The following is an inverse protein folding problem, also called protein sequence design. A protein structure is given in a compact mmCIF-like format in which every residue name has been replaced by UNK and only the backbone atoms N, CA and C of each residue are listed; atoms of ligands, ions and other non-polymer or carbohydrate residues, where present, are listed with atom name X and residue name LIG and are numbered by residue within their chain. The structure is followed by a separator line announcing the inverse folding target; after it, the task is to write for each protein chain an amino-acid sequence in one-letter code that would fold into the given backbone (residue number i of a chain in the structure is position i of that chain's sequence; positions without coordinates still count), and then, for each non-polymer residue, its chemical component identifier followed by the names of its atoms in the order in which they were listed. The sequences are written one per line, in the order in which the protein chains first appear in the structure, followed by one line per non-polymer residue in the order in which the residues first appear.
data_IF_739976901145
#
_entry.id   IF_739976901145
#
_cell.length_a   1.000
_cell.length_b   1.000
_cell.length_c   1.000
_cell.angle_alpha   90.00
_cell.angle_beta   90.00
_cell.angle_gamma   90.00
#
_symmetry.space_group_name_H-M   'P 1'
#
loop_
_entity.id
_entity.type
_entity.pdbx_description
1 polymer ?
#
# COMPACT_ATOMS: atom_id res chain seq x y z
N UNK A 1 -6.16 26.46 4.25
CA UNK A 1 -7.44 26.52 4.86
C UNK A 1 -8.43 26.60 2.70
N UNK A 2 -7.23 27.24 2.32
CA UNK A 2 -7.52 27.84 0.82
C UNK A 2 -7.68 26.05 0.06
N UNK A 3 -7.15 25.50 -0.33
CA UNK A 3 -7.06 24.28 -0.52
C UNK A 3 -7.98 23.23 0.14
N UNK A 4 -8.29 23.43 0.94
CA UNK A 4 -9.10 22.21 1.96
C UNK A 4 -10.60 22.49 1.26
N UNK A 5 -10.73 23.56 1.48
CA UNK A 5 -12.47 24.20 1.12
C UNK A 5 -12.03 23.89 -0.43
N UNK A 6 -11.36 23.71 -1.40
CA UNK A 6 -11.43 23.28 -2.59
C UNK A 6 -11.38 22.04 -2.46
N UNK A 7 -10.86 21.18 -2.02
CA UNK A 7 -10.82 19.59 -1.87
C UNK A 7 -12.19 19.24 -1.58
N UNK A 8 -13.21 19.95 -0.41
CA UNK A 8 -14.72 19.22 -0.08
C UNK A 8 -15.30 19.75 -1.34
N UNK A 9 -15.60 20.79 -1.75
CA UNK A 9 -16.16 21.22 -3.10
C UNK A 9 -16.19 20.51 -4.37
N UNK A 10 -14.84 20.10 -4.41
CA UNK A 10 -14.08 19.25 -5.38
C UNK A 10 -15.04 17.43 -5.63
N UNK A 11 -15.08 17.18 -4.17
CA UNK A 11 -15.66 15.81 -3.91
C UNK A 11 -17.19 15.28 -3.99
N UNK A 12 -17.73 17.00 -4.26
CA UNK A 12 -19.35 17.04 -4.38
C UNK A 12 -19.60 17.57 -6.08
N UNK A 13 -18.44 17.60 -6.40
CA UNK A 13 -18.83 18.71 -8.07
C UNK A 13 -18.26 17.33 -9.01
N UNK A 14 -19.21 18.28 -10.46
CA UNK A 14 -19.12 17.25 -11.75
C UNK A 14 -18.00 17.75 -12.40
N UNK A 15 -16.69 17.14 -12.11
CA UNK A 15 -15.35 17.55 -12.31
C UNK A 15 -15.19 16.56 -13.70
N UNK A 16 -14.97 16.86 -14.47
CA UNK A 16 -14.05 16.11 -15.82
C UNK A 16 -12.60 16.79 -15.71
N UNK A 17 -11.66 15.80 -16.01
CA UNK A 17 -10.08 16.22 -16.04
C UNK A 17 -9.54 15.45 -17.32
N UNK A 18 -8.23 15.85 -17.54
CA UNK A 18 -7.47 15.18 -18.69
C UNK A 18 -5.78 15.20 -18.70
N UNK A 19 -5.37 14.52 -19.20
CA UNK A 19 -4.08 14.10 -19.13
C UNK A 19 -3.94 14.03 -20.31
N UNK A 20 -2.79 14.45 -20.80
CA UNK A 20 -2.19 14.33 -22.10
C UNK A 20 -0.64 13.41 -22.30
N UNK A 21 -0.43 12.66 -23.39
CA UNK A 21 0.77 11.67 -23.82
C UNK A 21 1.45 13.24 -24.06
N UNK A 22 2.76 13.08 -22.94
CA UNK A 22 3.65 13.89 -23.32
C UNK A 22 4.70 13.20 -23.85
N UNK A 23 5.23 12.07 -23.12
CA UNK A 23 6.33 11.41 -24.16
C UNK A 23 6.03 10.08 -24.11
N UNK A 24 7.25 9.19 -24.86
CA UNK A 24 6.99 7.69 -24.99
C UNK A 24 8.64 7.83 -24.66
N UNK A 25 8.88 6.29 -24.40
CA UNK A 25 10.33 6.11 -24.13
C UNK A 25 10.24 3.96 -24.33
N UNK A 26 10.96 3.83 -24.96
CA UNK A 26 11.35 2.31 -24.58
C UNK A 26 12.68 1.34 -24.62
N UNK A 27 12.71 0.32 -24.14
CA UNK A 27 13.62 -0.32 -23.72
C UNK A 27 13.48 -1.67 -24.81
N UNK A 28 14.48 -2.34 -24.39
CA UNK A 28 14.39 -3.86 -24.78
C UNK A 28 13.61 -4.84 -23.81
N UNK A 29 13.01 -4.31 -22.71
CA UNK A 29 12.10 -4.83 -21.38
C UNK A 29 10.69 -4.13 -21.99
N UNK A 30 10.37 -2.96 -21.73
CA UNK A 30 9.37 -2.24 -21.63
C UNK A 30 9.15 -1.19 -22.75
N UNK A 31 8.12 -0.89 -23.54
CA UNK A 31 7.84 0.36 -24.23
C UNK A 31 6.56 1.22 -23.09
N UNK A 32 6.68 2.46 -22.64
CA UNK A 32 6.02 3.23 -21.85
C UNK A 32 5.52 4.80 -22.26
N UNK A 33 4.21 4.75 -22.11
CA UNK A 33 3.86 6.41 -22.51
C UNK A 33 3.15 6.48 -21.11
N UNK A 34 4.11 7.91 -21.06
CA UNK A 34 3.42 9.00 -19.61
C UNK A 34 2.39 9.73 -19.92
N UNK A 35 1.64 10.26 -19.27
CA UNK A 35 0.47 10.94 -19.03
C UNK A 35 0.42 11.99 -18.03
N UNK A 36 0.39 12.98 -18.15
CA UNK A 36 0.69 14.28 -17.38
C UNK A 36 -1.06 15.30 -17.24
N UNK A 37 -0.62 15.93 -16.28
CA UNK A 37 -2.31 16.54 -15.86
C UNK A 37 -2.42 17.78 -16.80
N UNK A 38 -3.62 17.72 -17.44
CA UNK A 38 -4.11 19.06 -18.62
C UNK A 38 -4.10 20.48 -17.73
N UNK A 39 -3.47 20.99 -17.10
CA UNK A 39 -3.39 22.08 -15.97
C UNK A 39 -3.18 21.51 -14.10
N UNK A 40 -3.07 22.36 -13.29
CA UNK A 40 -3.36 21.93 -12.57
C UNK A 40 -4.70 21.08 -11.84
N UNK A 41 -4.56 20.22 -11.59
CA UNK A 41 -5.96 19.79 -11.49
C UNK A 41 -5.25 18.71 -10.10
N UNK A 42 -5.32 19.59 -8.93
CA UNK A 42 -5.17 19.11 -7.59
C UNK A 42 -5.78 17.77 -7.72
N UNK A 43 -5.09 16.26 -7.78
CA UNK A 43 -5.99 14.86 -7.41
C UNK A 43 -4.85 14.85 -6.56
N UNK A 44 -4.24 15.90 -6.08
CA UNK A 44 -3.39 15.49 -4.85
C UNK A 44 -3.90 14.92 -3.54
N UNK A 45 -3.20 14.11 -2.77
CA UNK A 45 -3.15 13.77 -1.30
C UNK A 45 -3.07 15.21 -0.56
N UNK A 46 -4.02 14.72 0.56
CA UNK A 46 -4.15 16.13 1.36
C UNK A 46 -2.66 17.26 2.08
N UNK A 47 -2.02 16.36 1.51
CA UNK A 47 -0.59 17.54 1.37
C UNK A 47 0.09 17.69 0.39
N UNK A 48 0.38 19.27 -0.16
CA UNK A 48 0.74 19.29 -1.30
C UNK A 48 2.62 19.35 -1.44
N UNK A 49 2.97 18.82 -0.43
CA UNK A 49 4.80 18.63 -0.34
C UNK A 49 5.05 17.13 -0.39
N UNK A 50 4.15 16.10 -0.33
CA UNK A 50 4.08 14.53 -0.85
C UNK A 50 3.73 14.63 -2.46
N UNK A 51 4.29 13.82 -2.88
CA UNK A 51 3.91 13.77 -4.43
C UNK A 51 2.75 12.70 -3.76
N UNK A 52 1.56 12.99 -4.52
CA UNK A 52 0.30 12.75 -4.71
C UNK A 52 0.33 11.19 -4.52
N UNK A 53 -0.60 11.09 -3.74
CA UNK A 53 -0.91 9.57 -3.88
C UNK A 53 -2.26 9.19 -4.14
N UNK A 54 -2.52 7.95 -5.15
CA UNK A 54 -3.41 7.55 -5.61
C UNK A 54 -2.98 6.41 -5.71
N UNK A 55 -4.47 5.45 -6.37
CA UNK A 55 -4.73 4.32 -6.03
C UNK A 55 -5.78 3.85 -7.44
N UNK A 56 -4.84 2.78 -8.56
CA UNK A 56 -5.86 2.04 -9.36
C UNK A 56 -6.34 0.98 -9.55
N UNK A 57 -7.37 1.07 -10.40
CA UNK A 57 -8.35 -0.24 -10.31
C UNK A 57 -9.23 -0.10 -11.51
N UNK A 58 -9.63 -1.06 -11.91
CA UNK A 58 -10.46 -1.11 -13.35
C UNK A 58 -11.90 -1.35 -12.35
N UNK A 59 -13.08 -1.30 -14.18
CA UNK A 59 -14.25 -1.84 -13.77
C UNK A 59 -14.58 -1.32 -15.16
N UNK A 60 -15.53 -2.50 -15.77
CA UNK A 60 -16.14 -2.48 -17.05
C UNK A 60 -14.92 -2.11 -18.10
N UNK A 61 -13.46 -2.21 -18.09
CA UNK A 61 -12.67 -2.01 -19.03
C UNK A 61 -12.65 -0.49 -19.30
N UNK A 62 -12.75 0.10 -18.30
CA UNK A 62 -11.99 1.57 -17.53
C UNK A 62 -11.33 1.74 -16.82
N UNK A 63 -10.14 2.39 -16.93
CA UNK A 63 -9.57 2.47 -15.45
C UNK A 63 -10.47 3.49 -14.68
N UNK A 64 -10.06 2.71 -13.47
CA UNK A 64 -10.50 3.74 -12.14
C UNK A 64 -9.30 4.32 -11.09
N UNK A 65 -9.58 5.91 -10.74
CA UNK A 65 -8.65 6.18 -10.23
C UNK A 65 -8.93 7.05 -8.98
N UNK A 66 -8.51 6.39 -8.06
CA UNK A 66 -8.73 7.27 -6.56
C UNK A 66 -7.60 8.15 -6.10
N UNK A 67 -7.54 9.23 -5.56
CA UNK A 67 -6.93 10.20 -5.07
C UNK A 67 -6.59 9.93 -3.79
N UNK A 68 -5.82 9.94 -2.89
CA UNK A 68 -5.56 10.02 -0.94
C UNK A 68 -6.71 10.85 -0.43
N UNK A 69 -6.81 11.80 -1.28
CA UNK A 69 -7.83 12.53 -0.37
C UNK A 69 -9.37 12.51 -1.03
N UNK A 70 -9.59 11.38 -1.57
CA UNK A 70 -11.32 10.31 -1.75
C UNK A 70 -11.51 10.79 -3.08
N UNK A 71 -11.31 11.32 -3.72
CA UNK A 71 -11.74 11.78 -5.20
C UNK A 71 -11.78 10.70 -5.91
N UNK A 72 -12.73 10.15 -6.37
CA UNK A 72 -12.80 8.93 -7.34
C UNK A 72 -13.53 8.99 -8.80
N UNK A 73 -12.85 8.65 -9.74
CA UNK A 73 -12.65 8.79 -10.74
C UNK A 73 -12.73 7.83 -12.04
N UNK A 74 -13.36 8.09 -13.23
CA UNK A 74 -13.13 6.77 -14.20
C UNK A 74 -12.80 7.31 -15.32
N UNK A 75 -11.98 6.62 -16.58
CA UNK A 75 -11.49 7.18 -18.07
C UNK A 75 -12.76 6.89 -18.44
N UNK A 76 -12.97 8.18 -19.86
CA UNK A 76 -14.38 8.42 -20.36
C UNK A 76 -14.27 6.77 -21.72
N UNK A 77 -12.71 6.95 -22.04
CA UNK A 77 -12.60 5.74 -22.81
C UNK A 77 -12.41 4.59 -22.04
N UNK A 78 -12.78 3.09 -22.54
CA UNK A 78 -11.91 2.07 -22.26
C UNK A 78 -10.42 2.14 -22.62
N UNK A 79 -9.88 1.12 -21.28
CA UNK A 79 -8.31 0.83 -21.83
C UNK A 79 -8.06 0.27 -22.97
N UNK A 80 -8.42 -0.72 -23.80
CA UNK A 80 -8.60 -0.87 -24.48
C UNK A 80 -8.26 -0.04 -25.86
N UNK A 81 -9.19 1.57 -25.84
CA UNK A 81 -9.05 2.40 -26.69
C UNK A 81 -8.33 3.89 -26.44
N UNK A 82 -7.24 3.21 -25.45
CA UNK A 82 -6.94 4.69 -24.98
C UNK A 82 -6.09 5.25 -25.90
N UNK A 83 -6.42 6.80 -26.32
CA UNK A 83 -5.83 7.71 -27.05
C UNK A 83 -4.40 8.31 -26.58
N UNK A 84 -4.25 9.37 -27.65
CA UNK A 84 -3.16 10.63 -26.81
C UNK A 84 -3.81 11.25 -25.49
N UNK A 85 -4.89 11.57 -25.31
CA UNK A 85 -5.29 12.07 -23.96
C UNK A 85 -6.54 11.21 -23.20
N UNK A 86 -6.40 11.25 -21.73
CA UNK A 86 -6.88 10.38 -20.99
C UNK A 86 -7.80 11.42 -20.27
N UNK A 87 -9.30 11.59 -20.84
CA UNK A 87 -10.40 12.27 -20.02
C UNK A 87 -11.21 11.63 -18.79
N UNK A 88 -11.04 11.76 -17.95
CA UNK A 88 -11.81 11.38 -16.25
C UNK A 88 -13.01 12.09 -16.46
N UNK A 89 -14.55 11.43 -16.10
CA UNK A 89 -14.95 11.98 -14.70
C UNK A 89 -14.99 11.17 -13.79
N UNK A 90 -15.45 12.07 -12.68
CA UNK A 90 -15.65 11.81 -11.30
C UNK A 90 -17.03 11.03 -10.89
N UNK A 91 -16.65 10.70 -10.02
CA UNK A 91 -17.69 9.78 -9.18
C UNK A 91 -18.19 10.34 -8.05
N UNK A 92 -18.98 10.51 -7.85
CA UNK A 92 -19.95 11.38 -6.92
C UNK A 92 -19.64 10.16 -5.63
N UNK A 93 -19.64 10.64 -4.49
CA UNK A 93 -19.40 9.85 -2.90
C UNK A 93 -19.76 10.17 -2.04
N UNK A 94 -19.62 9.79 -0.98
CA UNK A 94 -20.19 10.24 0.53
C UNK A 94 -18.70 10.11 1.14
N UNK A 95 -17.76 9.37 0.91
CA UNK A 95 -16.33 9.19 1.52
C UNK A 95 -16.21 10.45 1.91
N UNK A 96 -16.44 12.11 1.95
CA UNK A 96 -16.31 13.09 3.07
C UNK A 96 -16.90 12.60 4.39
N UNK A 97 -17.48 11.86 4.68
CA UNK A 97 -18.39 11.24 6.13
C UNK A 97 -17.21 10.54 6.65
N UNK A 98 -16.39 9.95 5.68
CA UNK A 98 -15.49 8.75 6.82
C UNK A 98 -13.58 9.55 6.72
N UNK A 99 -13.08 10.70 5.61
CA UNK A 99 -12.17 11.51 6.05
C UNK A 99 -12.65 12.94 5.67
N UNK A 100 -13.01 13.60 6.95
CA UNK A 100 -13.78 14.89 6.84
C UNK A 100 -12.43 15.93 7.18
N UNK A 101 -13.36 16.97 7.03
CA UNK A 101 -12.59 18.22 7.35
C UNK A 101 -12.18 18.44 8.87
N UNK A 102 -12.95 18.15 10.05
CA UNK A 102 -12.22 17.82 11.41
C UNK A 102 -11.03 16.87 11.06
N UNK A 103 -10.57 16.01 10.78
CA UNK A 103 -9.01 15.16 10.62
C UNK A 103 -8.17 16.60 9.89
N UNK A 104 -8.74 16.81 8.99
CA UNK A 104 -7.84 17.99 8.35
C UNK A 104 -7.51 18.25 9.42
N UNK A 105 -8.48 19.40 9.90
CA UNK A 105 -7.86 20.76 10.89
C UNK A 105 -6.79 20.38 12.11
N UNK A 106 -7.47 19.04 12.32
CA UNK A 106 -6.38 18.56 13.56
C UNK A 106 -5.11 17.91 13.31
N UNK A 107 -4.93 17.82 11.74
CA UNK A 107 -3.45 17.63 11.15
C UNK A 107 -2.54 19.19 11.36
N UNK A 108 -3.18 19.96 11.33
CA UNK A 108 -2.72 21.54 10.89
C UNK A 108 -2.38 22.34 12.62
N UNK A 109 -2.64 21.59 13.20
CA UNK A 109 -2.61 22.22 14.60
C UNK A 109 -1.35 22.15 15.02
N UNK A 110 -0.82 20.80 14.70
CA UNK A 110 0.65 20.56 14.69
C UNK A 110 2.15 21.29 13.44
N UNK A 111 2.89 21.82 14.10
CA UNK A 111 3.97 22.48 13.29
C UNK A 111 4.78 21.63 12.15
N UNK A 112 4.49 20.60 12.27
CA UNK A 112 4.84 19.38 11.02
C UNK A 112 3.21 19.24 9.78
N UNK A 113 2.69 19.94 9.35
CA UNK A 113 1.49 20.51 8.66
C UNK A 113 1.71 19.59 7.34
N UNK A 114 3.09 19.34 6.56
CA UNK A 114 3.08 18.51 5.66
C UNK A 114 3.10 17.15 5.51
N UNK A 115 3.36 16.57 6.73
CA UNK A 115 3.75 15.53 6.91
C UNK A 115 2.49 14.60 7.44
N UNK A 116 2.01 15.30 8.51
CA UNK A 116 0.55 14.87 9.20
C UNK A 116 -0.95 14.77 7.86
N UNK A 117 -0.75 15.81 6.99
CA UNK A 117 -1.75 16.10 6.19
C UNK A 117 -2.00 14.17 5.27
N UNK A 118 -0.56 13.81 4.85
CA UNK A 118 -0.93 12.77 3.87
C UNK A 118 -1.17 11.59 5.27
N UNK A 119 -0.89 11.19 6.35
CA UNK A 119 -1.44 10.56 7.46
C UNK A 119 -2.65 9.99 7.10
N UNK A 120 -3.91 11.09 7.01
CA UNK A 120 -5.21 11.13 7.21
C UNK A 120 -5.54 11.11 5.94
N UNK A 121 -5.72 9.50 5.14
CA UNK A 121 -6.05 9.53 3.74
C UNK A 121 -6.66 8.14 3.61
N UNK A 122 -7.27 8.31 2.30
CA UNK A 122 -7.54 6.64 1.37
C UNK A 122 -6.17 6.08 1.34
N UNK A 123 -6.13 4.49 1.60
CA UNK A 123 -4.63 3.92 1.63
C UNK A 123 -5.04 2.70 0.22
N UNK A 124 -6.20 2.38 -0.25
CA UNK A 124 -5.78 1.75 -1.22
C UNK A 124 -7.62 1.32 -2.13
N UNK A 125 -7.87 1.31 -3.24
CA UNK A 125 -9.15 0.90 -3.41
C UNK A 125 -8.83 -0.78 -3.98
N UNK A 126 -10.12 -1.88 -4.00
CA UNK A 126 -9.92 -3.00 -4.54
C UNK A 126 -11.54 -2.92 -5.31
N UNK A 127 -11.09 -3.30 -6.36
CA UNK A 127 -12.51 -3.89 -7.18
C UNK A 127 -12.94 -5.16 -7.13
N UNK A 128 -13.73 -5.95 -7.01
CA UNK A 128 -14.07 -7.22 -7.61
C UNK A 128 -15.60 -7.08 -8.16
N UNK A 129 -15.71 -7.90 -8.91
CA UNK A 129 -17.29 -7.66 -9.48
C UNK A 129 -18.02 -6.43 -9.70
N UNK A 130 -19.03 -6.31 -8.72
CA UNK A 130 -20.09 -4.64 -8.82
C UNK A 130 -19.36 -4.25 -7.42
N UNK A 131 -18.66 -4.39 -6.72
CA UNK A 131 -18.18 -4.25 -5.25
C UNK A 131 -16.94 -3.15 -5.48
N UNK A 132 -16.60 -1.68 -4.52
CA UNK A 132 -15.53 -1.66 -4.69
C UNK A 132 -15.22 -1.51 -2.71
N UNK A 133 -14.13 -1.70 -2.74
CA UNK A 133 -13.33 -1.79 -1.26
C UNK A 133 -12.34 -0.48 -1.24
N UNK A 134 -12.52 0.10 -0.17
CA UNK A 134 -11.72 1.30 0.29
C UNK A 134 -10.85 0.79 1.76
N UNK A 135 -9.57 1.13 1.49
CA UNK A 135 -8.84 1.73 3.04
C UNK A 135 -8.82 3.07 3.29
N UNK A 136 -8.62 3.32 4.69
CA UNK A 136 -8.39 4.35 5.27
C UNK A 136 -8.26 4.36 6.33
N UNK A 137 -6.96 5.76 6.44
CA UNK A 137 -6.53 5.70 8.10
C UNK A 137 -7.78 6.52 8.75
N UNK A 138 -8.43 5.79 10.02
CA UNK A 138 -9.54 6.05 11.04
C UNK A 138 -9.00 6.71 12.05
N UNK A 139 -9.58 7.64 12.54
CA UNK A 139 -9.65 8.47 13.92
C UNK A 139 -11.10 8.00 14.58
N UNK A 140 -10.56 7.12 15.46
CA UNK A 140 -10.80 5.93 16.53
C UNK A 140 -11.84 6.55 17.62
N UNK A 141 -11.20 7.33 18.21
CA UNK A 141 -11.31 8.30 19.13
C UNK A 141 -10.50 9.64 19.16
N UNK A 142 -10.59 10.37 19.86
CA UNK A 142 -9.71 11.49 19.85
C UNK A 142 -8.01 11.18 20.13
N UNK A 143 -7.26 11.55 18.73
CA UNK A 143 -5.91 11.64 18.59
C UNK A 143 -5.31 10.14 18.90
N UNK A 144 -6.41 9.06 18.75
CA UNK A 144 -6.20 7.73 18.24
C UNK A 144 -6.15 7.34 16.86
N UNK A 145 -5.93 6.42 16.16
CA UNK A 145 -5.80 5.78 15.09
C UNK A 145 -5.84 4.35 14.58
N UNK A 146 -6.65 3.94 13.48
CA UNK A 146 -6.16 3.02 12.65
C UNK A 146 -6.44 2.89 11.44
N UNK A 147 -6.20 1.46 10.55
CA UNK A 147 -6.53 1.62 9.32
C UNK A 147 -8.04 0.87 9.27
N UNK A 148 -8.75 1.23 8.51
CA UNK A 148 -10.63 0.40 8.56
C UNK A 148 -10.73 0.59 6.98
N UNK A 149 -11.92 -0.29 6.78
CA UNK A 149 -12.47 -0.69 5.51
C UNK A 149 -13.92 -0.09 5.05
N UNK A 150 -14.07 0.47 4.15
CA UNK A 150 -15.18 0.72 3.53
C UNK A 150 -15.84 -0.28 2.49
N UNK A 151 -16.88 -0.15 1.62
CA UNK A 151 -17.34 -0.67 0.41
C UNK A 151 -18.50 -0.03 -0.01
N UNK A 152 -18.84 -0.32 -1.13
CA UNK A 152 -19.94 0.46 -1.92
C UNK A 152 -19.57 -0.55 -3.23
N UNK A 153 -21.58 -0.30 -3.45
CA UNK A 153 -22.04 -0.84 -4.86
C UNK A 153 -21.53 -0.32 -6.04
N UNK A 154 -20.68 -0.47 -6.83
CA UNK A 154 -20.19 0.18 -7.97
C UNK A 154 -21.15 0.26 -9.19
N UNK A 155 -20.97 2.20 -9.02
CA UNK A 155 -21.41 2.99 -10.09
C UNK A 155 -20.82 3.79 -10.31
N UNK A 156 -20.53 4.15 -11.84
CA UNK A 156 -20.20 5.31 -12.73
C UNK A 156 -20.68 6.72 -12.22
N UNK A 157 -21.88 6.84 -11.38
CA UNK A 157 -22.42 8.33 -11.00
C UNK A 157 -22.53 8.33 -9.86
N UNK A 158 -22.89 7.68 -8.89
CA UNK A 158 -22.46 8.21 -7.33
C UNK A 158 -22.50 6.50 -6.53
N UNK A 159 -21.67 6.13 -5.95
CA UNK A 159 -21.27 5.27 -4.59
C UNK A 159 -21.83 5.48 -3.46
N UNK A 160 -22.36 5.38 -2.76
CA UNK A 160 -22.96 5.29 -1.24
C UNK A 160 -21.54 4.24 -0.64
N UNK A 161 -20.94 4.45 0.43
CA UNK A 161 -19.92 3.74 0.77
C UNK A 161 -20.39 3.40 2.64
N UNK A 162 -20.03 2.42 2.91
CA UNK A 162 -20.44 1.42 4.72
C UNK A 162 -19.24 1.16 5.09
N UNK A 163 -19.22 1.13 6.60
CA UNK A 163 -17.96 0.44 6.86
C UNK A 163 -18.23 -0.74 6.79
N UNK A 164 -17.16 -1.65 6.46
CA UNK A 164 -17.08 -3.03 5.87
C UNK A 164 -16.28 -3.71 7.61
N UNK A 165 -15.38 -2.67 7.29
CA UNK A 165 -14.48 -3.43 8.65
C UNK A 165 -13.98 -2.14 9.51
N UNK A 166 -14.44 -2.42 10.81
CA UNK A 166 -13.80 -1.46 12.01
C UNK A 166 -13.44 -2.23 13.64
N UNK A 167 -12.50 -1.32 14.17
CA UNK A 167 -11.75 -1.69 15.49
C UNK A 167 -11.82 -0.85 16.17
N UNK A 168 -11.95 -0.69 17.73
CA UNK A 168 -11.85 -0.05 18.29
C UNK A 168 -10.35 -0.21 18.92
N UNK A 169 -9.33 -0.79 18.34
CA UNK A 169 -8.00 -1.07 19.03
C UNK A 169 -7.28 0.20 18.09
N UNK A 170 -6.47 0.95 18.31
CA UNK A 170 -6.00 2.49 17.80
C UNK A 170 -4.86 3.06 18.80
N UNK A 171 -3.54 3.85 17.56
CA UNK A 171 -2.22 4.03 18.13
C UNK A 171 -2.74 5.05 18.65
N UNK A 172 -2.65 5.98 20.18
CA UNK A 172 -3.32 7.11 20.57
C UNK A 172 -1.55 7.77 19.55
N UNK A 173 -1.94 9.10 19.00
CA UNK A 173 -0.86 10.11 18.83
C UNK A 173 0.35 10.38 19.61
N UNK A 174 -0.23 11.04 20.77
CA UNK A 174 0.82 11.13 21.55
C UNK A 174 1.10 9.95 23.16
N UNK A 175 -0.19 9.29 23.49
CA UNK A 175 0.06 8.75 24.53
C UNK A 175 0.50 7.53 23.80
N UNK A 176 1.47 6.54 23.65
CA UNK A 176 1.44 5.41 23.20
C UNK A 176 3.20 4.88 23.82
N UNK A 177 3.03 3.41 24.09
CA UNK A 177 4.31 3.01 25.01
C UNK A 177 6.13 2.99 23.83
N UNK A 178 5.77 3.56 22.83
CA UNK A 178 6.78 3.60 21.96
C UNK A 178 7.28 5.31 21.59
N UNK A 179 6.28 6.24 22.37
CA UNK A 179 7.00 7.50 21.93
C UNK A 179 6.74 7.87 20.57
N UNK A 180 6.29 7.24 19.57
CA UNK A 180 6.26 7.31 18.22
C UNK A 180 4.86 7.19 17.68
N UNK A 181 4.32 8.02 16.45
CA UNK A 181 3.54 7.65 16.14
C UNK A 181 3.88 8.16 14.42
N UNK A 182 3.49 6.99 13.37
CA UNK A 182 3.71 7.62 12.08
C UNK A 182 2.22 6.94 11.26
N UNK A 183 1.17 7.67 10.98
CA UNK A 183 0.44 6.81 10.02
C UNK A 183 0.57 6.82 8.57
N UNK A 184 2.14 7.36 8.04
CA UNK A 184 2.45 6.54 6.52
C UNK A 184 2.62 4.99 6.68
N UNK A 185 2.85 4.35 8.29
CA UNK A 185 3.11 3.29 8.40
C UNK A 185 1.70 2.27 8.84
N UNK A 186 0.98 2.59 7.77
CA UNK A 186 -0.60 2.06 8.23
C UNK A 186 -0.66 0.61 7.29
N UNK A 187 -0.33 0.24 6.72
CA UNK A 187 -0.96 -0.54 5.56
C UNK A 187 -1.60 -0.21 4.64
N UNK A 188 -2.75 -1.44 4.96
CA UNK A 188 -3.98 -0.15 3.93
C UNK A 188 -4.03 -1.68 2.99
N UNK A 189 -3.40 -1.62 2.23
CA UNK A 189 -3.83 -2.65 1.01
C UNK A 189 -4.73 -3.77 0.88
N UNK A 190 -5.64 -3.30 -0.19
CA UNK A 190 -6.76 -4.81 -0.05
C UNK A 190 -6.32 -5.68 -1.01
N UNK A 191 -6.76 -7.12 -0.92
CA UNK A 191 -6.95 -8.15 -2.33
C UNK A 191 -8.07 -8.66 -2.25
N UNK A 192 -8.75 -8.96 -3.01
CA UNK A 192 -10.25 -9.88 -2.81
C UNK A 192 -9.52 -11.45 -3.32
N UNK A 193 -10.02 -12.59 -2.64
CA UNK A 193 -9.60 -13.65 -3.14
C UNK A 193 -11.15 -14.42 -3.69
N UNK A 194 -12.03 -14.30 -3.17
CA UNK A 194 -12.98 -14.47 -3.41
C UNK A 194 -14.13 -13.93 -3.55
N UNK A 195 -15.84 -14.48 -3.76
CA UNK A 195 -16.76 -13.96 -3.17
C UNK A 195 -17.03 -13.15 -1.73
N UNK A 196 -17.05 -13.89 -0.89
CA UNK A 196 -17.03 -13.59 0.49
C UNK A 196 -15.52 -13.33 1.40
N UNK A 197 -14.45 -13.21 0.71
CA UNK A 197 -13.05 -13.09 1.84
C UNK A 197 -12.52 -12.44 0.76
N UNK A 198 -11.86 -11.04 1.61
CA UNK A 198 -10.73 -10.47 1.56
C UNK A 198 -9.73 -9.97 2.41
N UNK A 199 -8.47 -10.08 1.72
CA UNK A 199 -7.22 -10.18 2.98
C UNK A 199 -6.94 -8.19 2.90
N UNK A 200 -6.62 -8.15 4.06
CA UNK A 200 -5.99 -6.82 4.78
C UNK A 200 -5.11 -6.62 5.12
N UNK A 201 -4.14 -5.54 5.00
CA UNK A 201 -3.14 -5.34 5.25
C UNK A 201 -2.73 -4.21 6.51
N UNK A 202 -2.36 -4.13 7.81
CA UNK A 202 -2.83 -3.51 8.69
C UNK A 202 -1.11 -3.03 9.07
N UNK A 203 -0.50 -2.06 8.98
CA UNK A 203 1.14 -1.74 9.71
C UNK A 203 0.95 -1.44 11.12
N UNK A 204 2.02 -0.76 11.34
CA UNK A 204 2.88 -0.89 12.87
C UNK A 204 2.28 0.58 13.97
N UNK A 205 1.98 1.39 12.69
CA UNK A 205 1.79 3.24 13.05
C UNK A 205 2.84 3.72 13.70
N UNK A 206 4.55 2.32 13.84
CA UNK A 206 5.75 2.95 14.94
C UNK A 206 5.09 2.26 16.15
N UNK A 207 4.25 1.68 16.24
CA UNK A 207 3.83 0.73 17.82
C UNK A 207 4.11 -0.38 17.46
N UNK A 208 5.79 -0.57 17.56
CA UNK A 208 6.03 -1.79 17.11
C UNK A 208 5.98 -2.89 17.88
N UNK A 209 5.99 -2.59 19.62
CA UNK A 209 5.51 -4.12 20.37
C UNK A 209 4.34 -4.50 19.80
N UNK A 210 3.26 -4.26 19.08
CA UNK A 210 1.95 -4.38 19.08
C UNK A 210 2.48 -5.83 17.50
N UNK A 211 3.09 -5.82 17.14
CA UNK A 211 3.70 -6.45 15.90
C UNK A 211 3.70 -8.52 16.52
N UNK A 212 4.48 -7.82 17.83
CA UNK A 212 4.22 -9.93 18.45
C UNK A 212 3.21 -9.72 19.01
N UNK A 213 2.08 -8.96 19.46
CA UNK A 213 1.09 -9.32 20.04
C UNK A 213 0.10 -9.76 19.42
N UNK A 214 -0.46 -11.01 19.29
CA UNK A 214 -1.51 -11.55 18.53
C UNK A 214 -2.70 -11.89 18.64
N UNK A 215 -3.12 -10.93 19.81
CA UNK A 215 -4.15 -10.24 19.64
C UNK A 215 -4.32 -9.23 19.42
N UNK A 216 -3.66 -8.33 18.87
CA UNK A 216 -3.30 -6.75 18.00
C UNK A 216 -3.82 -6.82 16.77
N UNK A 217 -4.45 -6.13 15.94
CA UNK A 217 -4.50 -5.71 14.27
C UNK A 217 -3.74 -5.06 14.28
N UNK A 218 -2.56 -4.45 14.43
CA UNK A 218 -1.40 -4.00 14.13
C UNK A 218 -0.30 -4.73 13.70
N UNK A 219 0.40 -4.14 12.53
CA UNK A 219 1.43 -5.37 12.10
C UNK A 219 1.09 -6.76 11.17
N UNK A 220 0.03 -6.94 10.86
CA UNK A 220 -1.04 -7.70 10.60
C UNK A 220 -1.82 -7.92 9.38
N UNK A 221 -1.59 -9.25 8.35
CA UNK A 221 -2.76 -9.25 7.61
C UNK A 221 -3.59 -10.04 8.35
N UNK A 222 -5.15 -9.69 7.74
CA UNK A 222 -6.15 -10.04 8.04
C UNK A 222 -7.03 -10.79 6.84
N UNK A 223 -7.80 -11.51 7.22
CA UNK A 223 -8.94 -12.09 6.65
C UNK A 223 -9.84 -11.52 6.95
N UNK A 224 -10.77 -10.83 5.73
CA UNK A 224 -12.01 -10.22 5.98
C UNK A 224 -13.00 -11.47 5.24
N UNK A 225 -14.57 -11.56 6.40
CA UNK A 225 -15.79 -12.35 6.06
C UNK A 225 -16.47 -11.26 5.46
N UNK A 226 -16.47 -10.86 3.90
CA UNK A 226 -17.53 -9.59 3.50
C UNK A 226 -19.31 -9.70 4.23
N UNK A 227 -19.69 -11.00 4.35
CA UNK A 227 -21.19 -11.42 5.10
C UNK A 227 -21.11 -11.19 6.64
N UNK A 228 -20.38 -11.63 7.14
CA UNK A 228 -20.20 -11.52 8.75
C UNK A 228 -19.42 -9.96 9.04
N UNK A 229 -18.87 -9.51 8.37
CA UNK A 229 -17.55 -8.48 8.54
C UNK A 229 -16.99 -8.61 9.81
N UNK A 230 -16.56 -10.21 9.79
CA UNK A 230 -16.04 -10.98 10.72
C UNK A 230 -14.50 -10.74 10.43
N UNK A 231 -13.34 -11.09 11.37
CA UNK A 231 -11.79 -11.29 10.27
C UNK A 231 -11.14 -12.37 11.38
N UNK A 232 -10.13 -12.74 11.11
CA UNK A 232 -9.20 -13.62 11.80
C UNK A 232 -7.24 -12.58 11.57
N UNK A 233 -6.85 -13.21 11.64
CA UNK A 233 -5.31 -12.89 11.68
C UNK A 233 -5.13 -14.05 11.05
N UNK A 234 -4.13 -14.00 9.62
CA UNK A 234 -3.57 -14.85 8.74
C UNK A 234 -2.15 -15.18 8.93
N UNK A 235 -0.92 -13.61 9.65
CA UNK A 235 -0.25 -13.46 9.05
C UNK A 235 0.57 -12.20 10.49
N UNK A 236 1.41 -12.02 11.02
CA UNK A 236 1.92 -11.45 11.89
C UNK A 236 3.42 -11.10 11.79
N UNK A 237 3.76 -9.79 12.93
CA UNK A 237 5.03 -9.52 12.54
C UNK A 237 5.39 -8.64 11.74
N UNK A 238 4.85 -7.95 10.85
CA UNK A 238 4.69 -7.02 9.44
C UNK A 238 5.05 -5.74 10.45
N UNK A 239 5.34 -4.91 9.10
CA UNK A 239 6.30 -3.61 9.60
C UNK A 239 5.20 -2.52 8.80
N UNK A 240 5.22 -2.73 7.49
CA UNK A 240 4.39 -1.48 6.62
C UNK A 240 4.07 -1.93 4.95
N UNK A 241 3.19 -3.45 5.50
CA UNK A 241 3.12 -4.27 4.57
C UNK A 241 2.16 -2.79 3.24
N UNK A 242 2.81 -2.93 2.10
CA UNK A 242 2.20 -1.91 0.55
C UNK A 242 1.96 -2.54 -0.58
N UNK A 243 2.36 -3.78 -0.32
CA UNK A 243 1.81 -4.47 -1.70
C UNK A 243 1.45 -5.51 -1.79
N UNK A 244 0.28 -6.41 -1.92
CA UNK A 244 -0.62 -7.69 -2.00
C UNK A 244 -0.69 -8.40 -2.98
N UNK A 245 -0.56 -9.23 -3.26
CA UNK A 245 -0.64 -10.00 -4.91
C UNK A 245 -0.88 -11.53 -3.92
N UNK A 246 -2.45 -12.11 -4.78
CA UNK A 246 -2.53 -13.47 -4.45
C UNK A 246 -2.72 -14.19 -5.81
N UNK A 247 -1.33 -15.20 -5.45
CA UNK A 247 -1.35 -16.17 -6.34
C UNK A 247 -1.95 -17.33 -6.37
N UNK A 248 -3.69 -17.42 -6.84
CA UNK A 248 -4.80 -18.47 -6.19
C UNK A 248 -4.44 -20.03 -6.55
N UNK A 249 -3.50 -20.03 -7.78
CA UNK A 249 -2.57 -21.31 -8.24
C UNK A 249 -2.17 -21.92 -6.94
N UNK A 250 -1.07 -21.29 -6.44
CA UNK A 250 -0.80 -22.16 -5.31
C UNK A 250 -1.17 -21.96 -4.05
N UNK A 251 -1.72 -20.97 -3.93
CA UNK A 251 -2.99 -20.97 -2.52
C UNK A 251 -1.56 -19.80 -1.86
N UNK A 252 -0.70 -19.11 -2.45
CA UNK A 252 0.03 -18.34 -1.68
C UNK A 252 -0.11 -16.46 -1.85
N UNK A 253 -0.41 -15.71 -0.39
CA UNK A 253 0.17 -14.34 -0.80
C UNK A 253 1.58 -13.94 -1.13
N UNK A 254 1.64 -13.05 -1.89
CA UNK A 254 2.48 -12.05 -1.82
C UNK A 254 2.32 -11.12 -0.94
N UNK A 255 3.43 -10.50 -0.26
CA UNK A 255 3.39 -9.42 0.42
C UNK A 255 4.88 -8.57 0.23
N UNK A 256 4.70 -7.04 0.11
CA UNK A 256 5.73 -6.53 0.35
C UNK A 256 5.53 -5.44 0.77
N UNK A 257 6.33 -5.51 1.65
CA UNK A 257 6.51 -4.28 3.02
C UNK A 257 7.64 -3.28 2.98
N UNK A 258 7.39 -2.28 3.36
CA UNK A 258 8.63 -1.42 3.83
C UNK A 258 9.13 -1.74 5.14
N UNK A 259 10.42 -1.89 5.15
CA UNK A 259 11.54 -2.08 6.02
C UNK A 259 11.68 -0.38 6.88
N UNK A 260 12.74 -0.53 7.85
CA UNK A 260 13.20 0.42 8.32
C UNK A 260 14.15 1.19 7.68
N UNK A 261 15.45 1.98 7.82
CA UNK A 261 16.82 2.32 7.16
C UNK A 261 17.21 0.97 6.35
N UNK A 262 16.53 0.65 5.05
CA UNK A 262 17.41 -0.80 5.04
C UNK A 262 15.96 -1.95 4.98
N UNK A 263 16.13 -3.12 4.64
CA UNK A 263 15.59 -3.93 4.78
C UNK A 263 14.03 -4.52 4.17
N UNK A 264 13.63 -3.81 3.10
CA UNK A 264 12.52 -3.51 2.83
C UNK A 264 12.40 -5.18 2.12
N UNK A 265 10.91 -5.75 1.81
CA UNK A 265 11.20 -7.38 2.05
C UNK A 265 9.80 -7.56 0.84
N UNK A 266 10.25 -8.91 0.83
CA UNK A 266 8.60 -9.38 0.15
C UNK A 266 8.86 -11.08 0.49
N UNK A 267 7.74 -11.03 1.38
CA UNK A 267 7.43 -11.75 1.38
C UNK A 267 6.21 -13.21 1.07
N UNK A 268 6.03 -14.45 1.31
CA UNK A 268 5.39 -15.58 0.75
C UNK A 268 5.02 -15.93 1.69
N UNK A 269 3.48 -15.56 1.99
CA UNK A 269 2.34 -16.29 2.74
C UNK A 269 1.53 -17.23 2.46
N UNK A 270 2.22 -18.45 2.96
CA UNK A 270 0.80 -19.83 2.61
C UNK A 270 -0.50 -19.59 3.81
N UNK A 271 -1.72 -19.47 2.92
CA UNK A 271 -2.73 -19.49 3.50
C UNK A 271 -3.24 -20.89 3.89
N UNK A 272 -3.85 -21.01 4.63
CA UNK A 272 -4.65 -22.17 5.78
C UNK A 272 -3.63 -23.07 6.36
N UNK A 273 -2.65 -22.05 7.11
CA UNK A 273 -1.70 -22.81 8.08
C UNK A 273 -2.48 -22.74 9.40
N UNK A 274 -1.95 -23.80 10.20
CA UNK A 274 -2.93 -24.15 11.58
C UNK A 274 -2.10 -22.85 12.36
N UNK A 275 -1.26 -22.63 12.73
CA UNK A 275 -0.47 -21.32 13.11
C UNK A 275 -0.38 -20.27 12.15
N UNK A 276 -0.45 -19.60 13.20
CA UNK A 276 -0.08 -18.05 12.37
C UNK A 276 1.23 -17.49 12.32
N UNK A 277 1.79 -17.52 10.89
CA UNK A 277 3.12 -17.07 10.41
C UNK A 277 3.42 -15.94 11.06
N UNK A 278 4.54 -16.04 11.36
CA UNK A 278 5.30 -14.63 12.39
C UNK A 278 6.29 -14.64 11.26
N UNK A 279 6.44 -13.03 10.68
CA UNK A 279 7.53 -12.12 10.04
C UNK A 279 8.59 -11.80 10.58
N UNK A 280 8.67 -11.89 12.27
CA UNK A 280 9.72 -11.23 12.81
C UNK A 280 9.61 -9.61 13.57
N UNK A 281 9.21 -8.78 12.88
CA UNK A 281 9.01 -7.47 13.21
C UNK A 281 8.48 -6.97 14.50
N UNK A 282 8.94 -6.33 15.66
CA UNK A 282 10.53 -5.62 15.52
C UNK A 282 11.68 -6.09 15.90
N UNK A 283 11.35 -7.70 16.52
CA UNK A 283 12.67 -8.34 16.69
C UNK A 283 13.36 -8.61 15.74
N UNK A 284 13.76 -9.05 14.64
CA UNK A 284 14.01 -9.26 13.58
C UNK A 284 13.96 -8.54 12.29
N UNK A 285 15.12 -8.23 11.47
CA UNK A 285 14.83 -6.74 10.23
C UNK A 285 16.07 -7.06 9.59
N UNK A 286 16.23 -6.94 8.41
CA UNK A 286 17.46 -6.90 8.25
C UNK A 286 17.98 -5.76 7.71
N UNK A 287 17.16 -4.71 7.99
CA UNK A 287 17.17 -2.94 7.56
C UNK A 287 17.81 -2.13 9.38
N UNK A 288 17.94 -0.85 9.88
CA UNK A 288 18.28 -0.20 10.92
C UNK A 288 17.12 0.61 11.71
N UNK A 289 17.02 0.56 12.67
CA UNK A 289 16.50 1.91 13.07
C UNK A 289 16.96 3.23 12.46
N UNK A 290 16.30 4.13 12.05
CA UNK A 290 16.40 5.68 11.43
C UNK A 290 17.59 6.58 12.35
N UNK A 291 18.82 6.37 11.74
CA UNK A 291 20.04 6.83 12.23
C UNK A 291 21.02 5.65 12.43
N UNK A 292 20.87 4.90 12.42
CA UNK A 292 21.81 3.58 12.94
C UNK A 292 21.88 3.20 14.16
N UNK A 293 22.63 2.54 14.64
CA UNK A 293 22.91 2.28 16.16
C UNK A 293 23.82 2.76 16.58
N UNK A 294 24.71 3.51 16.02
CA UNK A 294 25.44 4.89 17.22
C UNK A 294 24.51 5.86 17.29
N UNK A 295 23.41 6.19 16.70
CA UNK A 295 22.78 7.29 17.38
C UNK A 295 22.39 7.12 18.56
N UNK A 296 22.59 8.20 19.40
CA UNK A 296 22.21 7.76 21.09
C UNK A 296 21.35 7.47 21.49
N UNK A 297 19.87 8.42 20.66
CA UNK A 297 18.51 8.28 20.81
C UNK A 297 18.46 6.65 20.95
N UNK A 298 18.82 6.26 19.97
CA UNK A 298 18.54 4.15 19.69
C UNK A 298 19.03 3.63 20.07
N UNK A 299 19.52 3.61 21.04
CA UNK A 299 20.33 3.19 22.43
C UNK A 299 19.16 1.76 22.53
N UNK A 300 18.66 2.78 23.78
CA UNK A 300 17.04 2.17 24.17
C UNK A 300 16.33 0.96 23.25
N UNK A 301 16.04 2.27 21.86
CA UNK A 301 15.01 1.18 21.29
C UNK A 301 15.55 -0.12 20.94
N UNK A 302 17.02 0.02 20.33
CA UNK A 302 17.89 -1.38 19.94
C UNK A 302 17.59 -2.46 21.41
N UNK A 303 17.51 -1.66 22.59
CA UNK A 303 17.28 -2.65 23.32
C UNK A 303 16.03 -3.56 23.52
N UNK A 304 14.99 -2.39 23.24
CA UNK A 304 13.91 -3.23 22.93
C UNK A 304 13.43 -3.87 21.66
N UNK A 305 13.72 -3.44 20.67
CA UNK A 305 13.71 -3.78 19.33
C UNK A 305 15.37 -4.08 18.78
N UNK A 306 15.45 -4.98 18.83
CA UNK A 306 17.34 -5.20 18.31
C UNK A 306 17.20 -5.33 16.65
N UNK A 307 15.92 -5.61 16.05
CA UNK A 307 16.54 -6.16 14.41
C UNK A 307 17.82 -6.71 14.40
N UNK A 308 17.33 -7.99 14.50
CA UNK A 308 18.15 -8.85 14.31
C UNK A 308 18.60 -9.53 12.40
N UNK A 309 19.47 -9.86 11.78
CA UNK A 309 20.37 -10.10 10.66
C UNK A 309 19.38 -11.65 10.28
N UNK A 310 18.86 -11.74 11.15
CA UNK A 310 18.59 -13.57 11.04
C UNK A 310 16.75 -13.40 11.56
N UNK A 311 15.93 -13.76 10.66
CA UNK A 311 14.34 -14.33 11.58
C UNK A 311 14.47 -15.44 12.29
N UNK A 312 15.09 -16.81 11.30
CA UNK A 312 15.12 -18.02 11.61
C UNK A 312 15.83 -18.49 12.81
N UNK A 313 16.56 -18.09 13.17
CA UNK A 313 17.60 -18.05 14.76
C UNK A 313 17.17 -17.25 15.37
N UNK A 314 15.77 -16.33 15.50
CA UNK A 314 14.83 -16.07 16.45
C UNK A 314 13.39 -16.48 16.16
N UNK A 315 13.38 -17.29 15.59
CA UNK A 315 12.20 -18.10 15.61
C UNK A 315 11.06 -17.50 14.74
N UNK A 316 11.51 -17.00 13.84
CA UNK A 316 10.32 -16.36 12.48
C UNK A 316 11.09 -16.66 11.09
N UNK A 317 10.01 -16.01 10.37
CA UNK A 317 9.79 -16.69 8.82
C UNK A 317 11.08 -15.93 8.27
N UNK A 318 11.17 -16.20 7.15
CA UNK A 318 12.93 -15.27 6.71
C UNK A 318 12.05 -14.59 5.48
N UNK A 319 12.15 -13.82 5.19
CA UNK A 319 11.24 -12.97 3.76
C UNK A 319 11.86 -13.85 2.63
N UNK A 320 11.31 -14.09 1.36
CA UNK A 320 11.57 -14.31 0.24
C UNK A 320 12.97 -13.38 -0.34
N UNK A 321 12.38 -12.14 0.13
CA UNK A 321 13.45 -11.03 -0.97
C UNK A 321 13.58 -10.06 0.18
N UNK A 322 14.76 -9.54 0.40
CA UNK A 322 15.21 -8.46 0.97
C UNK A 322 16.16 -7.19 0.12
N UNK A 323 15.59 -5.92 -0.02
CA UNK A 323 16.17 -5.12 -0.46
C UNK A 323 17.40 -4.31 0.67
N UNK A 324 18.80 -4.04 0.48
CA UNK A 324 19.34 -3.34 1.32
C UNK A 324 20.26 -2.58 0.41
N UNK A 325 20.23 -1.31 0.53
CA UNK A 325 19.52 0.08 0.48
C UNK A 325 17.80 -0.21 -0.11
N UNK A 326 17.19 -0.14 1.45
CA UNK A 326 15.37 0.39 0.96
C UNK A 326 15.43 0.83 -0.27
N UNK A 327 14.26 0.28 -1.30
CA UNK A 327 14.25 0.43 -2.53
C UNK A 327 12.47 1.26 -2.31
N UNK A 328 11.82 1.96 -0.97
CA UNK A 328 10.60 2.15 -1.07
C UNK A 328 9.69 1.21 -2.08
N UNK A 329 9.62 0.44 -1.25
CA UNK A 329 8.57 -0.54 -2.20
C UNK A 329 7.13 -0.35 -1.85
N UNK A 330 6.32 -0.94 -3.26
CA UNK A 330 4.97 -0.38 -2.93
C UNK A 330 4.50 -1.18 -3.55
N UNK A 331 3.51 -1.63 -4.37
CA UNK A 331 2.90 -2.57 -4.78
C UNK A 331 3.68 -3.51 -5.94
N UNK A 332 2.89 -5.05 -5.22
CA UNK A 332 3.44 -6.01 -6.11
C UNK A 332 2.04 -6.85 -7.27
N UNK A 333 2.16 -7.42 -8.03
CA UNK A 333 1.49 -8.06 -8.59
C UNK A 333 1.84 -8.90 -9.82
N UNK A 334 1.01 -9.77 -9.92
CA UNK A 334 1.53 -11.07 -10.98
C UNK A 334 1.32 -10.88 -12.55
N UNK A 335 2.01 -11.39 -13.12
CA UNK A 335 1.72 -11.26 -14.59
C UNK A 335 1.61 -12.58 -15.50
N UNK A 336 0.46 -12.21 -16.46
CA UNK A 336 0.31 -13.95 -17.27
C UNK A 336 1.09 -14.72 -17.71
N UNK A 337 2.38 -14.87 -17.53
CA UNK A 337 3.24 -15.42 -17.63
C UNK A 337 3.55 -15.94 -16.41
N UNK A 338 3.72 -17.94 -16.32
CA UNK A 338 3.61 -18.70 -15.40
C UNK A 338 5.17 -17.78 -14.18
N UNK A 339 4.46 -17.66 -12.91
CA UNK A 339 5.46 -17.46 -11.62
C UNK A 339 6.06 -16.03 -12.28
N UNK A 340 5.64 -15.44 -12.77
CA UNK A 340 6.19 -14.17 -13.04
C UNK A 340 5.72 -12.54 -12.61
N UNK A 341 6.45 -12.31 -11.52
CA UNK A 341 5.93 -11.21 -10.71
C UNK A 341 6.45 -9.78 -10.97
N UNK A 342 6.34 -8.85 -10.29
CA UNK A 342 6.62 -7.28 -10.46
C UNK A 342 6.54 -6.30 -9.13
N UNK A 343 7.15 -6.38 -9.37
CA UNK A 343 7.63 -5.05 -7.64
C UNK A 343 8.00 -3.83 -7.99
N UNK A 344 6.88 -2.91 -7.39
CA UNK A 344 7.27 -0.95 -7.89
C UNK A 344 8.04 -0.60 -7.07
N UNK A 345 8.71 0.72 -6.66
CA UNK A 345 9.21 1.22 -6.12
C UNK A 345 9.11 2.70 -5.90
N UNK A 346 9.41 3.44 -4.83
CA UNK A 346 9.09 4.88 -5.04
C UNK A 346 10.26 5.47 -4.60
N UNK A 347 11.29 5.12 -3.88
CA UNK A 347 12.41 5.84 -3.40
C UNK A 347 13.73 5.74 -4.44
N UNK A 348 13.75 4.17 -5.20
CA UNK A 348 14.37 3.73 -6.91
C UNK A 348 13.77 4.21 -7.93
N UNK A 349 12.69 4.55 -8.04
CA UNK A 349 11.68 4.96 -9.28
C UNK A 349 12.03 3.94 -9.77
N UNK A 350 11.41 2.75 -9.86
CA UNK A 350 11.81 1.57 -10.93
C UNK A 350 10.96 0.34 -10.77
N UNK A 351 10.83 -0.60 -11.56
CA UNK A 351 10.16 -1.73 -11.43
C UNK A 351 11.32 -2.71 -11.12
N UNK A 352 10.75 -3.70 -10.87
CA UNK A 352 11.79 -5.13 -10.23
C UNK A 352 11.20 -6.34 -10.85
N UNK A 353 11.03 -7.00 -12.18
CA UNK A 353 10.82 -7.99 -12.39
C UNK A 353 11.39 -9.26 -11.83
N UNK A 354 10.75 -10.32 -10.97
CA UNK A 354 11.69 -11.51 -10.69
C UNK A 354 10.72 -12.82 -10.85
N UNK A 355 11.25 -14.36 -11.18
CA UNK A 355 10.53 -15.30 -11.08
C UNK A 355 10.91 -16.34 -9.60
N UNK A 356 9.45 -16.79 -9.46
CA UNK A 356 9.49 -17.64 -8.82
C UNK A 356 9.34 -19.25 -8.74
N UNK A 357 10.13 -19.92 -8.71
CA UNK A 357 10.17 -21.29 -8.43
C UNK A 357 9.42 -22.23 -7.65
N UNK A 358 8.37 -22.33 -7.40
CA UNK A 358 7.49 -23.19 -6.53
C UNK A 358 7.73 -24.55 -6.30
N UNK A 359 8.88 -25.01 -6.93
CA UNK A 359 9.30 -26.63 -7.00
C UNK A 359 10.86 -26.42 -6.31
N UNK A 360 11.29 -25.66 -6.47
CA UNK A 360 12.97 -25.29 -5.54
C UNK A 360 13.03 -25.52 -4.02
N UNK A 361 13.05 -26.35 -3.39
CA UNK A 361 13.05 -27.04 -2.14
C UNK A 361 13.81 -25.64 -1.45
N UNK A 362 15.16 -25.25 -2.14
CA UNK A 362 16.62 -24.62 -1.57
C UNK A 362 16.02 -23.14 -1.04
N UNK A 363 14.71 -22.98 -1.09
CA UNK A 363 14.34 -21.32 -0.56
C UNK A 363 14.88 -21.26 1.44
N UNK A 364 15.43 -21.82 1.88
CA UNK A 364 15.92 -21.66 2.98
C UNK A 364 16.53 -20.40 3.43
N UNK A 365 17.13 -19.50 2.90
CA UNK A 365 17.96 -18.40 2.65
C UNK A 365 17.27 -16.97 1.93
N UNK A 366 17.22 -15.97 2.69
CA UNK A 366 16.63 -14.83 2.01
C UNK A 366 17.60 -14.82 0.66
N UNK A 367 16.96 -13.90 -0.26
CA UNK A 367 17.93 -13.47 -1.57
C UNK A 367 17.99 -12.20 -1.21
N UNK A 368 19.01 -11.49 -0.83
CA UNK A 368 19.49 -9.98 -0.61
C UNK A 368 19.72 -9.22 -2.14
N UNK A 369 19.35 -8.28 -2.31
CA UNK A 369 19.32 -7.11 -3.36
C UNK A 369 19.85 -6.11 -3.11
N UNK A 370 20.89 -5.94 -3.45
CA UNK A 370 21.74 -4.96 -4.01
C UNK A 370 21.91 -4.26 -5.22
N UNK A 371 21.86 -2.77 -4.77
CA UNK A 371 21.36 -2.35 -6.48
C UNK A 371 20.90 -2.66 -7.68
N UNK A 372 19.65 -3.45 -7.18
CA UNK A 372 19.15 -4.28 -8.24
C UNK A 372 19.85 -5.68 -9.01
N UNK A 373 20.55 -6.17 -7.93
CA UNK A 373 21.42 -7.46 -8.61
C UNK A 373 20.92 -8.31 -7.16
N UNK A 374 20.95 -9.93 -7.80
CA UNK A 374 20.27 -10.67 -6.82
C UNK A 374 21.21 -11.93 -7.10
N UNK A 375 22.02 -12.50 -6.24
CA UNK A 375 22.93 -13.19 -6.40
C UNK A 375 21.67 -15.04 -6.87
N UNK A 376 21.07 -15.23 -6.79
CA UNK A 376 20.40 -16.51 -6.92
C UNK A 376 18.62 -16.50 -7.50
N UNK A 377 18.42 -14.95 -7.78
CA UNK A 377 17.25 -15.12 -8.71
C UNK A 377 17.17 -14.57 -9.77
N UNK A 378 16.44 -14.59 -10.66
CA UNK A 378 16.56 -13.88 -12.18
C UNK A 378 15.36 -12.88 -11.67
N UNK A 379 16.25 -11.38 -11.51
CA UNK A 379 15.15 -10.39 -11.57
C UNK A 379 16.17 -9.43 -12.45
N UNK A 380 15.21 -8.50 -12.98
CA UNK A 380 15.51 -7.25 -13.92
C UNK A 380 14.98 -5.97 -13.25
N UNK A 381 15.78 -5.50 -12.97
CA UNK A 381 15.38 -3.56 -12.86
C UNK A 381 15.35 -3.26 -13.97
N UNK A 382 14.03 -2.47 -14.21
CA UNK A 382 13.49 -1.38 -14.96
C UNK A 382 13.33 0.29 -14.55
N UNK A 383 14.22 1.11 -14.41
CA UNK A 383 14.26 2.20 -14.34
C UNK A 383 13.37 3.06 -14.97
N UNK A 384 12.06 3.98 -13.96
CA UNK A 384 11.11 4.66 -14.81
C UNK A 384 11.35 6.08 -14.82
N UNK A 385 12.22 6.60 -13.52
CA UNK A 385 12.56 7.56 -13.67
C UNK A 385 11.52 8.56 -12.64
N UNK A 386 10.38 7.99 -12.08
CA UNK A 386 9.57 8.41 -10.93
C UNK A 386 9.03 7.66 -9.77
N UNK A 387 8.24 8.21 -9.40
CA UNK A 387 8.18 7.59 -7.70
C UNK A 387 6.96 6.57 -8.19
N UNK A 388 6.83 5.68 -7.99
CA UNK A 388 5.42 4.35 -8.57
C UNK A 388 4.80 4.28 -7.01
N UNK A 389 3.76 4.66 -7.14
CA UNK A 389 2.90 4.73 -5.75
C UNK A 389 1.80 3.67 -5.85
N UNK A 390 1.36 3.29 -6.87
CA UNK A 390 0.64 2.11 -7.08
C UNK A 390 0.66 1.54 -8.70
N UNK A 391 0.33 0.28 -8.64
CA UNK A 391 0.17 -0.53 -10.26
C UNK A 391 -1.12 -1.36 -10.48
N UNK A 392 -1.43 -1.52 -11.81
CA UNK A 392 -2.58 -2.42 -12.08
C UNK A 392 -1.95 -3.11 -13.43
N UNK A 393 -2.32 -4.06 -13.61
CA UNK A 393 -2.12 -5.36 -14.58
C UNK A 393 -3.72 -5.52 -15.70
N UNK A 394 -3.38 -5.42 -16.72
CA UNK A 394 -4.82 -5.26 -17.53
C UNK A 394 -4.31 -5.56 -18.81
N UNK A 395 -4.87 -6.72 -19.75
CA UNK A 395 -4.78 -6.58 -20.85
C UNK A 395 -2.85 -6.52 -21.66
N UNK A 396 -2.33 -7.42 -21.04
CA UNK A 396 -0.62 -7.44 -21.31
C UNK A 396 -0.02 -5.98 -20.89
N UNK A 397 -0.82 -5.06 -19.85
CA UNK A 397 0.00 -3.82 -19.92
C UNK A 397 0.00 -3.13 -18.24
N UNK A 398 1.30 -2.96 -17.82
CA UNK A 398 0.75 -2.32 -16.71
C UNK A 398 0.70 -0.76 -16.69
N UNK A 399 -0.21 -0.43 -15.54
CA UNK A 399 -0.93 0.86 -15.57
C UNK A 399 -0.09 1.43 -14.01
N UNK A 400 1.17 2.58 -14.01
CA UNK A 400 0.99 2.98 -12.78
C UNK A 400 0.55 4.22 -12.91
N UNK A 401 0.67 4.53 -11.31
CA UNK A 401 0.55 5.83 -10.66
C UNK A 401 1.57 6.05 -10.01
N UNK A 402 2.32 7.24 -10.76
CA UNK A 402 3.84 8.06 -10.30
C UNK A 402 3.26 9.15 -9.54
#
# INVERSE_FOLDING_TARGET
PYEFDLNIKKLNSDLEFSFNSEHSFSNDIINTRVFSPNKNILLYGIANHFPASGYLDTYNKKLILMSASGVLAYTNSKLENLKNNLTFNQIKTNIGKFIGEEQFRKSRIHDFDWLEGGWFSIKDINIYKDQIFVSYTREVREDCWNTSLLHGKMNLKLIIFENLFTSDECVHFYDNVDSEFNAHQSGGRIINIDDDTLLFSIGDFRSRFRAQNKDSIFSKILEINKKTNGYRVISMGHRNPQGLFFDAKHNILLEAEHGPEGGDEINLIKLNQQEIPNYGWAISSYGEHYGGKNAAYNKKKYVKYPLHKSHTEYGFIEPFIYFDPSIGISQIIGLNEKNKYVVASMKDESLYFFYYDYDDKNINSPNKVVNGSVDNIDMKRVHIGERIRDMIYYNEKLYLYL
#
